data_IF_281367623131
#
_entry.id   IF_281367623131
#
_cell.length_a   1.000
_cell.length_b   1.000
_cell.length_c   1.000
_cell.angle_alpha   90.00
_cell.angle_beta   90.00
_cell.angle_gamma   90.00
#
_symmetry.space_group_name_H-M   'P 1'
#
loop_
_entity.id
_entity.type
_entity.pdbx_description
1 polymer ?
#
# COMPACT_ATOMS: atom_id res chain seq x y z
N UNK A 1 -13.28 -34.12 0.89
CA UNK A 1 -14.72 -33.23 0.75
C UNK A 1 -14.01 -32.53 -0.71
N UNK A 2 -15.04 -32.31 -1.42
CA UNK A 2 -15.59 -31.73 -2.68
C UNK A 2 -15.17 -30.41 -2.87
N UNK A 3 -13.92 -30.04 -3.68
CA UNK A 3 -13.73 -28.95 -4.02
C UNK A 3 -14.24 -27.72 -4.48
N UNK A 4 -14.52 -26.90 -3.65
CA UNK A 4 -15.75 -25.73 -4.12
C UNK A 4 -14.98 -25.19 -5.44
N UNK A 5 -15.99 -24.91 -6.59
CA UNK A 5 -16.37 -24.59 -7.20
C UNK A 5 -16.11 -22.29 -7.58
N UNK A 6 -15.62 -21.57 -8.53
CA UNK A 6 -15.05 -20.36 -8.41
C UNK A 6 -17.00 -19.68 -7.84
N UNK A 7 -17.64 -19.64 -8.67
CA UNK A 7 -18.54 -19.41 -8.17
C UNK A 7 -19.43 -19.62 -6.54
N UNK A 8 -19.32 -20.96 -5.87
CA UNK A 8 -19.43 -21.12 -4.92
C UNK A 8 -18.70 -20.44 -3.88
N UNK A 9 -17.24 -20.16 -4.22
CA UNK A 9 -16.41 -19.25 -3.68
C UNK A 9 -16.93 -18.08 -3.52
N UNK A 10 -17.18 -17.66 -4.94
CA UNK A 10 -17.25 -16.03 -5.12
C UNK A 10 -19.10 -15.56 -4.43
N UNK A 11 -20.09 -16.77 -4.16
CA UNK A 11 -21.17 -16.74 -3.36
C UNK A 11 -20.95 -16.39 -1.84
N UNK A 12 -20.02 -16.88 -1.09
CA UNK A 12 -19.35 -16.38 -0.03
C UNK A 12 -18.79 -15.16 0.08
N UNK A 13 -18.33 -14.73 -0.19
CA UNK A 13 -18.02 -12.58 -0.64
C UNK A 13 -19.20 -11.98 0.16
N UNK A 14 -18.90 -11.28 0.30
CA UNK A 14 -19.98 -10.31 0.59
C UNK A 14 -19.79 -9.29 -0.86
N UNK A 15 -20.85 -8.83 -1.16
CA UNK A 15 -21.01 -8.35 -2.20
C UNK A 15 -20.77 -6.61 -2.71
N UNK A 16 -19.79 -6.02 -3.10
CA UNK A 16 -19.18 -4.98 -3.57
C UNK A 16 -20.61 -4.29 -4.15
N UNK A 17 -20.32 -2.68 -4.01
CA UNK A 17 -21.07 -1.64 -4.98
C UNK A 17 -21.16 -1.80 -6.54
N UNK A 18 -22.37 -1.52 -7.40
CA UNK A 18 -21.70 -1.72 -9.16
C UNK A 18 -20.49 -1.05 -9.29
N UNK A 19 -20.53 0.30 -8.39
CA UNK A 19 -19.25 1.11 -8.96
C UNK A 19 -18.44 1.12 -7.59
N UNK A 20 -17.59 0.34 -7.23
CA UNK A 20 -16.61 0.19 -6.14
C UNK A 20 -15.41 0.96 -6.25
N UNK A 21 -15.84 2.13 -5.00
CA UNK A 21 -14.82 2.71 -4.38
C UNK A 21 -13.59 2.32 -3.48
N UNK A 22 -12.42 2.97 -3.79
CA UNK A 22 -11.20 2.49 -3.05
C UNK A 22 -11.92 1.94 -1.07
N UNK A 23 -12.50 2.90 -0.70
CA UNK A 23 -13.03 2.43 0.28
C UNK A 23 -13.91 1.12 0.69
N UNK A 24 -14.15 0.62 -0.34
CA UNK A 24 -15.26 -0.66 -0.47
C UNK A 24 -14.30 -1.60 -0.31
N UNK A 25 -13.25 -1.51 -1.32
CA UNK A 25 -12.33 -2.52 -1.82
C UNK A 25 -11.91 -2.89 -0.43
N UNK A 26 -11.36 -1.33 0.16
CA UNK A 26 -10.41 -1.79 1.38
C UNK A 26 -11.19 -2.19 2.69
N UNK A 27 -12.23 -2.66 2.47
CA UNK A 27 -13.18 -2.92 3.58
C UNK A 27 -13.69 -3.83 3.53
N UNK A 28 -13.62 -4.58 2.34
CA UNK A 28 -14.25 -5.81 1.80
C UNK A 28 -13.61 -6.56 0.88
N UNK A 29 -12.43 -6.62 0.80
CA UNK A 29 -11.36 -7.14 -0.32
C UNK A 29 -10.22 -7.34 0.19
N UNK A 30 -9.55 -5.98 1.24
CA UNK A 30 -8.22 -5.89 0.98
C UNK A 30 -7.91 -6.72 2.21
N UNK A 31 -7.07 -7.86 2.64
CA UNK A 31 -6.55 -8.64 3.78
C UNK A 31 -6.48 -7.72 5.11
N UNK A 32 -7.18 -8.22 6.01
CA UNK A 32 -7.59 -7.34 7.29
C UNK A 32 -6.25 -6.98 8.36
N UNK A 33 -4.67 -7.93 7.77
CA UNK A 33 -3.67 -7.59 8.21
C UNK A 33 -3.22 -6.19 7.82
N UNK A 34 -3.00 -6.54 5.96
CA UNK A 34 -2.84 -5.49 5.34
C UNK A 34 -3.34 -3.69 6.06
N UNK A 35 -4.72 -4.36 5.40
CA UNK A 35 -5.56 -3.03 6.05
C UNK A 35 -5.34 -1.58 7.11
N UNK A 36 -5.22 -2.93 8.32
CA UNK A 36 -5.28 -2.04 9.92
C UNK A 36 -3.54 -1.76 9.84
N UNK A 37 -2.78 -2.68 8.94
CA UNK A 37 -1.33 -1.77 8.94
C UNK A 37 -1.13 -0.39 8.25
N UNK A 38 -2.00 -0.26 7.04
CA UNK A 38 -2.07 1.14 6.27
C UNK A 38 -2.70 2.04 7.32
N UNK A 39 -4.02 1.16 7.60
CA UNK A 39 -4.23 2.68 8.52
C UNK A 39 -3.82 3.49 10.03
N UNK A 40 -2.53 2.47 10.52
CA UNK A 40 -2.02 2.81 11.35
C UNK A 40 -0.63 3.74 11.35
N UNK A 41 -0.62 3.35 10.01
CA UNK A 41 0.69 4.24 9.25
C UNK A 41 0.19 5.59 8.40
N UNK A 42 -0.96 5.74 8.24
CA UNK A 42 -1.58 6.56 7.92
C UNK A 42 -2.08 7.62 9.00
N UNK A 43 -2.41 7.03 9.87
CA UNK A 43 -3.12 7.73 11.43
C UNK A 43 -2.20 8.23 12.09
N UNK A 44 -0.47 7.15 12.21
CA UNK A 44 1.10 8.11 12.59
C UNK A 44 1.32 9.57 11.91
N UNK A 45 1.11 9.53 10.55
CA UNK A 45 1.41 10.74 9.53
C UNK A 45 0.47 11.58 9.82
N UNK A 46 -0.95 11.57 9.76
CA UNK A 46 -1.95 12.57 10.46
C UNK A 46 -1.07 13.30 11.52
N UNK A 47 -1.15 12.53 12.93
CA UNK A 47 -0.92 12.63 13.94
C UNK A 47 0.05 13.53 14.07
N UNK A 48 1.00 13.18 12.82
CA UNK A 48 2.14 13.93 13.07
C UNK A 48 2.31 15.15 12.30
N UNK A 49 0.83 15.69 11.83
CA UNK A 49 0.52 16.45 10.69
C UNK A 49 1.17 16.74 9.53
N UNK A 50 1.58 15.58 9.01
CA UNK A 50 2.38 15.50 7.30
C UNK A 50 1.48 15.48 6.37
N UNK A 51 1.78 15.95 5.24
CA UNK A 51 1.34 16.23 4.26
C UNK A 51 0.37 15.60 3.83
N UNK A 52 -1.31 15.62 3.32
CA UNK A 52 -2.30 14.88 2.46
C UNK A 52 -1.35 14.01 1.82
N UNK A 53 -0.27 14.33 0.99
CA UNK A 53 -0.07 12.89 -0.36
C UNK A 53 0.49 12.24 0.83
N UNK A 54 1.39 12.56 1.54
CA UNK A 54 2.02 11.75 2.42
C UNK A 54 1.25 10.79 3.53
N UNK A 55 0.27 11.19 3.85
CA UNK A 55 -0.76 10.39 4.84
C UNK A 55 -1.61 9.30 3.35
N UNK A 56 -1.70 9.74 2.37
CA UNK A 56 -2.40 8.93 1.49
C UNK A 56 -1.70 7.88 0.97
N UNK A 57 -0.08 8.46 0.57
CA UNK A 57 0.67 7.18 0.41
C UNK A 57 0.79 5.96 1.54
N UNK A 58 0.67 6.50 3.07
CA UNK A 58 1.04 5.78 4.23
C UNK A 58 -0.09 4.97 4.19
N UNK A 59 -1.41 5.38 3.40
CA UNK A 59 -2.99 4.87 3.31
C UNK A 59 -3.18 3.43 2.85
N UNK A 60 -1.85 3.94 1.15
CA UNK A 60 -2.15 3.11 -0.21
C UNK A 60 -0.40 2.21 -0.17
N UNK A 61 0.45 2.75 0.46
CA UNK A 61 1.68 1.89 0.07
C UNK A 61 1.66 0.46 0.41
N UNK A 62 1.07 -0.61 1.12
CA UNK A 62 1.19 -2.08 1.22
C UNK A 62 0.10 -2.56 0.67
N UNK A 63 -0.97 -1.70 -0.38
CA UNK A 63 -1.80 -2.37 -1.17
C UNK A 63 -1.38 -3.57 -2.03
N UNK A 64 0.20 -3.09 -3.03
CA UNK A 64 0.44 -4.12 -3.51
C UNK A 64 0.41 -5.55 -3.07
N UNK A 65 0.29 -6.04 -1.91
CA UNK A 65 0.76 -7.51 -1.09
C UNK A 65 -0.09 -8.25 -1.62
N UNK A 66 -1.34 -7.63 -1.55
CA UNK A 66 -2.82 -7.93 -1.95
C UNK A 66 -2.81 -9.00 -3.52
N UNK A 67 -1.94 -8.64 -4.40
CA UNK A 67 -1.85 -8.82 -5.67
C UNK A 67 -0.83 -10.10 -5.35
N UNK A 68 0.96 -9.72 -4.71
CA UNK A 68 1.57 -10.93 -4.30
C UNK A 68 2.87 -9.96 -3.42
N UNK A 69 3.20 -10.44 -2.07
CA UNK A 69 4.18 -10.19 -1.57
C UNK A 69 5.45 -9.37 -2.37
N UNK A 70 6.20 -10.23 -3.07
CA UNK A 70 7.57 -10.34 -3.79
C UNK A 70 7.04 -8.13 -4.66
N UNK A 71 7.94 -7.27 -4.25
CA UNK A 71 7.52 -6.22 -5.00
C UNK A 71 6.33 -5.21 -4.96
N UNK A 72 5.85 -5.77 -3.71
CA UNK A 72 4.82 -4.67 -3.40
C UNK A 72 4.77 -3.11 -3.59
N UNK A 73 5.80 -2.40 -3.67
CA UNK A 73 6.20 -1.11 -3.67
C UNK A 73 6.17 -0.76 -5.17
N UNK A 74 6.54 -1.67 -5.59
CA UNK A 74 6.35 -1.57 -7.18
C UNK A 74 5.03 -1.79 -7.62
N UNK A 75 4.27 -2.92 -7.49
CA UNK A 75 3.38 -3.19 -7.48
C UNK A 75 2.15 -2.46 -6.95
N UNK A 76 2.18 -2.04 -5.90
CA UNK A 76 1.33 -1.10 -5.35
C UNK A 76 1.48 0.41 -5.78
N UNK A 77 2.48 0.76 -6.28
CA UNK A 77 2.42 1.81 -7.25
C UNK A 77 2.02 1.72 -8.70
N UNK A 78 2.34 0.72 -9.39
CA UNK A 78 1.80 0.29 -10.32
C UNK A 78 0.10 0.45 -10.44
N UNK A 79 -0.38 0.06 -9.54
CA UNK A 79 -1.91 -0.42 -9.20
C UNK A 79 -2.36 1.16 -9.02
N UNK A 80 -1.94 2.24 -7.98
CA UNK A 80 -2.54 3.21 -8.13
C UNK A 80 -2.21 4.46 -8.74
N UNK A 81 -0.92 4.43 -9.61
CA UNK A 81 -0.98 5.15 -10.58
C UNK A 81 -2.00 6.35 -11.27
N UNK A 82 -3.06 5.47 -11.86
CA UNK A 82 -3.49 6.38 -12.24
C UNK A 82 -4.60 7.44 -11.96
N UNK A 83 -4.43 6.70 -10.37
CA UNK A 83 -5.38 7.91 -9.34
C UNK A 83 -5.04 8.78 -8.46
N UNK A 84 -3.70 8.89 -8.54
CA UNK A 84 -2.92 9.94 -7.50
C UNK A 84 -2.09 10.59 -8.68
N UNK A 85 -1.74 11.28 -7.98
CA UNK A 85 -0.39 12.46 -8.13
C UNK A 85 0.76 11.06 -8.33
N UNK A 86 1.64 12.21 -8.74
CA UNK A 86 3.25 10.97 -9.34
C UNK A 86 4.08 11.05 -8.17
N UNK A 87 3.99 12.30 -7.67
CA UNK A 87 4.50 12.11 -5.86
C UNK A 87 4.05 11.57 -4.57
N UNK A 88 2.49 10.78 -4.75
CA UNK A 88 2.38 10.07 -4.10
C UNK A 88 2.54 8.42 -4.68
N UNK A 89 2.38 8.08 -5.96
CA UNK A 89 3.01 7.01 -7.01
C UNK A 89 4.52 7.23 -6.56
N UNK A 90 5.23 8.13 -6.47
CA UNK A 90 6.90 8.01 -6.30
C UNK A 90 7.07 7.45 -4.67
N UNK A 91 6.22 8.33 -3.65
CA UNK A 91 6.30 7.60 -1.98
C UNK A 91 6.22 6.29 -2.22
N UNK A 92 5.14 5.51 -2.89
CA UNK A 92 4.85 4.50 -2.93
C UNK A 92 6.12 3.66 -3.50
N UNK A 93 6.38 3.62 -4.37
CA UNK A 93 7.68 2.70 -4.82
C UNK A 93 8.43 2.31 -4.57
N UNK A 94 9.15 4.04 -4.25
CA UNK A 94 10.09 3.68 -3.23
C UNK A 94 10.49 3.48 -1.78
N UNK A 95 9.47 3.33 -1.29
CA UNK A 95 9.43 3.18 0.34
C UNK A 95 10.36 1.52 0.55
N UNK A 96 9.30 0.59 -0.06
CA UNK A 96 10.36 -0.72 -0.38
C UNK A 96 11.92 -0.82 -0.03
N UNK A 97 12.77 -0.15 -1.22
CA UNK A 97 13.59 0.19 -1.51
C UNK A 97 14.47 0.98 0.19
N UNK A 98 13.84 1.54 0.36
CA UNK A 98 14.36 2.89 1.90
C UNK A 98 14.17 1.76 3.09
N UNK A 99 13.06 0.88 2.85
CA UNK A 99 13.05 0.05 4.31
C UNK A 99 14.56 -0.48 4.62
N UNK A 100 15.20 -0.75 3.78
CA UNK A 100 16.52 -1.47 4.14
C UNK A 100 17.69 -0.48 4.49
N UNK A 101 17.76 0.44 4.96
CA UNK A 101 18.57 1.55 4.52
C UNK A 101 18.53 2.74 5.76
N UNK A 102 19.30 2.76 6.88
CA UNK A 102 19.06 3.81 7.89
C UNK A 102 19.51 4.76 7.29
N UNK A 103 18.73 5.41 7.92
CA UNK A 103 18.77 7.30 7.87
C UNK A 103 18.76 7.97 8.88
N UNK A 104 19.87 8.39 9.79
CA UNK A 104 20.22 9.07 10.87
C UNK A 104 19.65 10.48 11.15
N UNK A 105 19.45 11.22 9.93
CA UNK A 105 18.45 12.62 10.01
C UNK A 105 17.49 12.79 10.25
N UNK A 106 16.51 11.66 10.14
CA UNK A 106 15.31 11.71 10.55
C UNK A 106 14.82 10.21 11.39
N UNK A 107 16.03 9.88 12.06
CA UNK A 107 16.11 9.08 13.15
C UNK A 107 15.78 7.06 12.34
N UNK A 108 15.71 6.62 11.71
CA UNK A 108 15.77 5.65 11.08
C UNK A 108 16.71 4.65 11.04
N UNK A 109 16.80 4.06 12.16
CA UNK A 109 17.50 2.69 12.16
C UNK A 109 17.27 1.54 11.26
N UNK A 110 18.03 0.84 11.09
CA UNK A 110 17.50 -0.53 10.33
C UNK A 110 16.89 -1.14 11.02
N UNK A 111 15.75 -1.91 11.23
CA UNK A 111 14.73 -2.45 12.32
C UNK A 111 15.03 -3.64 12.79
N UNK A 112 15.35 -3.93 14.16
CA UNK A 112 16.25 -5.00 14.36
C UNK A 112 14.90 -6.33 14.08
N UNK A 113 13.85 -6.10 13.94
CA UNK A 113 12.88 -6.87 13.58
C UNK A 113 13.77 -7.79 11.46
N UNK A 114 14.13 -7.01 11.05
CA UNK A 114 15.01 -7.60 9.51
C UNK A 114 16.00 -8.15 10.07
N UNK A 115 17.02 -8.12 11.26
CA UNK A 115 18.33 -8.77 11.48
C UNK A 115 17.49 -10.31 11.53
N UNK A 116 16.51 -10.49 12.22
CA UNK A 116 15.33 -11.52 12.97
C UNK A 116 14.87 -12.35 11.43
N UNK A 117 14.31 -11.62 10.83
CA UNK A 117 14.06 -11.92 9.21
C UNK A 117 14.64 -12.29 8.35
N UNK A 118 15.78 -11.30 8.16
CA UNK A 118 16.54 -11.39 7.11
C UNK A 118 17.42 -12.47 7.36
N UNK A 119 18.22 -12.22 8.46
CA UNK A 119 19.82 -12.62 9.02
C UNK A 119 20.66 -11.21 8.82
N UNK A 120 21.56 -11.66 9.42
CA UNK A 120 22.80 -10.35 9.51
C UNK A 120 23.51 -9.90 8.31
N UNK A 121 23.45 -10.90 7.44
CA UNK A 121 24.30 -10.96 6.35
C UNK A 121 22.79 -10.49 4.96
N UNK A 122 21.81 -10.80 5.45
CA UNK A 122 21.11 -10.40 4.41
C UNK A 122 21.55 -8.42 3.68
N UNK A 123 21.56 -8.78 2.20
CA UNK A 123 21.75 -7.84 1.10
C UNK A 123 20.49 -7.52 0.26
N UNK A 124 19.80 -6.27 -0.06
CA UNK A 124 18.73 -6.35 -1.08
C UNK A 124 19.30 -6.47 -2.56
N UNK A 125 18.94 -7.28 -3.18
CA UNK A 125 19.07 -7.51 -4.85
C UNK A 125 19.45 -5.81 -5.28
N UNK A 126 20.27 -6.81 -6.18
CA UNK A 126 21.05 -5.14 -6.92
C UNK A 126 20.14 -4.26 -7.32
N UNK A 127 19.08 -4.92 -8.14
CA UNK A 127 17.78 -3.27 -8.33
C UNK A 127 17.28 -2.57 -7.13
N UNK A 128 17.15 -2.86 -5.81
CA UNK A 128 16.97 -2.64 -5.02
C UNK A 128 17.60 -1.67 -4.19
N UNK A 129 18.93 -2.01 -4.49
CA UNK A 129 20.31 -1.16 -3.83
C UNK A 129 20.59 0.26 -5.22
N UNK A 130 20.41 0.00 -6.22
CA UNK A 130 19.90 1.01 -6.95
C UNK A 130 18.95 1.86 -6.65
N UNK A 131 17.79 1.22 -6.48
CA UNK A 131 16.91 2.16 -6.42
C UNK A 131 16.75 3.06 -5.17
N UNK A 132 17.46 2.46 -4.22
CA UNK A 132 17.90 3.34 -2.80
C UNK A 132 19.13 4.51 -3.19
N UNK A 133 19.96 4.31 -3.71
CA UNK A 133 21.21 5.37 -4.71
C UNK A 133 20.22 6.23 -5.47
N UNK A 134 19.09 5.93 -6.17
CA UNK A 134 18.65 6.54 -6.95
C UNK A 134 17.61 7.87 -6.07
N UNK A 135 17.03 6.74 -4.99
CA UNK A 135 16.36 7.60 -4.10
C UNK A 135 16.76 8.88 -3.23
N UNK A 136 17.68 8.23 -2.93
CA UNK A 136 18.46 9.36 -2.18
C UNK A 136 18.82 10.65 -2.67
N UNK A 137 19.20 10.88 -4.09
CA UNK A 137 19.72 12.02 -4.91
C UNK A 137 18.09 12.99 -5.80
N UNK A 138 16.71 12.16 -5.22
CA UNK A 138 15.90 12.79 -5.81
C UNK A 138 14.63 13.52 -5.01
N UNK A 139 14.42 14.57 -5.12
CA UNK A 139 13.47 15.98 -4.90
C UNK A 139 12.40 15.29 -4.08
N UNK A 140 11.55 13.87 -4.17
CA UNK A 140 10.90 13.75 -3.49
C UNK A 140 11.28 12.49 -2.43
N UNK A 141 12.77 12.17 -2.22
CA UNK A 141 13.34 11.54 -1.28
C UNK A 141 12.71 11.22 0.03
N UNK A 142 12.21 12.48 0.49
CA UNK A 142 11.55 12.63 1.99
C UNK A 142 10.12 12.25 1.79
N UNK A 143 9.29 12.42 0.69
CA UNK A 143 7.95 11.22 0.85
C UNK A 143 8.00 9.86 0.81
N UNK A 144 9.05 9.43 0.52
CA UNK A 144 9.25 7.74 0.23
C UNK A 144 9.53 7.44 1.62
N UNK A 145 10.58 8.14 2.31
CA UNK A 145 11.35 7.72 3.78
C UNK A 145 10.31 8.39 4.84
N UNK A 146 9.39 9.30 4.78
CA UNK A 146 8.14 9.49 5.60
C UNK A 146 7.39 8.41 5.47
N UNK A 147 6.89 7.78 4.70
CA UNK A 147 6.36 6.66 4.57
C UNK A 147 6.66 5.75 5.17
N UNK A 148 7.98 5.22 4.85
CA UNK A 148 9.06 3.89 5.42
C UNK A 148 9.00 4.26 6.91
N UNK A 149 8.88 5.85 7.34
CA UNK A 149 9.11 5.92 8.40
C UNK A 149 7.88 5.83 9.76
N UNK A 150 6.93 5.93 8.70
CA UNK A 150 5.22 5.48 9.20
C UNK A 150 5.12 4.01 9.36
N UNK A 151 5.72 3.27 7.94
CA UNK A 151 5.35 1.76 8.33
C UNK A 151 6.21 1.04 9.44
N UNK A 152 7.36 1.24 9.77
CA UNK A 152 7.71 0.78 11.10
C UNK A 152 7.29 0.89 12.29
N UNK A 153 6.75 1.74 12.76
CA UNK A 153 6.22 2.32 13.81
C UNK A 153 4.30 1.62 13.80
N UNK A 154 4.07 0.72 12.86
CA UNK A 154 2.27 0.36 12.47
C UNK A 154 1.89 -0.62 12.58
N UNK A 155 2.68 -1.56 13.37
CA UNK A 155 2.65 -3.36 13.78
C UNK A 155 1.82 -3.28 15.11
N UNK A 156 1.20 -2.32 15.62
CA UNK A 156 0.44 -2.49 17.07
C UNK A 156 -0.96 -3.34 16.52
N UNK A 157 -1.20 -4.62 17.25
CA UNK A 157 -1.99 -5.70 17.19
C UNK A 157 -3.30 -5.38 17.68
N UNK A 158 -3.38 -4.74 19.03
CA UNK A 158 -4.63 -4.17 19.70
C UNK A 158 -4.67 -2.91 19.27
N UNK A 159 -4.47 -1.86 18.30
CA UNK A 159 -4.89 -0.52 17.57
C UNK A 159 -6.32 -0.42 17.24
N UNK A 160 -6.91 0.30 17.77
CA UNK A 160 -8.14 0.50 16.98
C UNK A 160 -7.91 1.60 15.89
N UNK A 161 -8.31 1.25 15.07
CA UNK A 161 -8.39 1.91 13.57
C UNK A 161 -9.78 1.74 12.80
N UNK A 162 -9.95 3.24 12.26
CA UNK A 162 -10.53 3.32 10.86
C UNK A 162 -10.31 3.98 9.58
N UNK A 163 -11.34 3.78 8.48
CA UNK A 163 -10.77 4.65 7.41
C UNK A 163 -11.38 6.06 7.64
N UNK A 164 -12.22 6.57 8.44
CA UNK A 164 -13.14 7.08 8.24
C UNK A 164 -12.25 8.92 8.45
N UNK A 165 -11.03 8.68 9.51
CA UNK A 165 -10.60 10.04 9.51
C UNK A 165 -9.77 10.52 7.83
N UNK A 166 -10.05 9.81 6.98
CA UNK A 166 -8.97 9.53 6.11
C UNK A 166 -9.96 10.01 4.60
N UNK A 167 -11.12 10.05 5.03
CA UNK A 167 -12.58 9.89 3.88
C UNK A 167 -12.29 11.22 2.96
N UNK A 168 -12.40 12.25 3.50
CA UNK A 168 -11.38 14.19 2.85
C UNK A 168 -10.44 14.04 2.02
N UNK A 169 -9.35 12.95 2.87
CA UNK A 169 -8.15 12.86 2.41
C UNK A 169 -7.97 12.27 1.05
N UNK A 170 -8.89 10.68 0.89
CA UNK A 170 -8.57 10.51 -0.45
C UNK A 170 -9.86 11.38 -1.41
N UNK A 171 -10.91 11.64 -1.39
CA UNK A 171 -12.10 12.07 -1.83
C UNK A 171 -11.00 13.66 -2.64
N UNK A 172 -9.77 14.22 -1.99
CA UNK A 172 -9.25 15.36 -2.62
C UNK A 172 -8.19 14.81 -3.19
N UNK A 173 -7.31 13.54 -2.87
CA UNK A 173 -6.54 12.93 -3.36
C UNK A 173 -6.11 12.18 -4.04
N UNK A 174 -7.11 10.98 -4.36
CA UNK A 174 -7.62 10.00 -4.98
C UNK A 174 -8.54 10.32 -6.30
N UNK A 175 -7.94 10.27 -7.40
CA UNK A 175 -9.13 10.18 -8.26
C UNK A 175 -9.91 8.61 -8.39
N UNK A 176 -11.13 9.08 -8.00
CA UNK A 176 -11.60 7.89 -8.55
C UNK A 176 -12.35 7.66 -9.25
N UNK A 177 -12.08 6.45 -10.22
CA UNK A 177 -13.20 6.31 -11.43
C UNK A 177 -14.53 6.22 -11.13
N UNK A 178 -15.76 7.11 -12.17
CA UNK A 178 -17.17 7.19 -12.23
C UNK A 178 -17.74 5.91 -12.32
N UNK A 179 -17.00 4.42 -13.18
CA UNK A 179 -17.07 3.68 -13.38
C UNK A 179 -16.60 2.72 -12.56
N UNK A 180 -15.96 2.99 -11.42
CA UNK A 180 -16.22 2.22 -10.08
C UNK A 180 -14.46 1.28 -10.27
N UNK A 181 -13.53 1.37 -9.07
CA UNK A 181 -12.23 0.63 -9.54
C UNK A 181 -12.42 -0.76 -9.86
N UNK A 182 -11.66 -0.89 -11.10
CA UNK A 182 -11.54 -2.00 -11.93
C UNK A 182 -12.39 -2.52 -13.12
N UNK A 183 -13.33 -1.11 -13.27
CA UNK A 183 -14.48 -1.14 -14.52
C UNK A 183 -13.87 0.29 -15.19
N UNK A 184 -12.73 0.55 -14.48
CA UNK A 184 -12.72 1.74 -15.40
C UNK A 184 -11.28 1.12 -16.73
N UNK A 185 -11.22 2.27 -17.74
CA UNK A 185 -10.04 1.85 -18.84
C UNK A 185 -8.97 2.04 -18.45
N UNK A 186 -8.35 1.95 -16.95
CA UNK A 186 -6.82 2.75 -16.69
C UNK A 186 -6.06 0.94 -17.07
N UNK A 187 -4.71 1.58 -17.30
CA UNK A 187 -3.89 -0.02 -17.12
C UNK A 187 -3.92 -0.64 -16.23
N UNK A 188 -4.25 -0.22 -14.84
CA UNK A 188 -4.26 -0.48 -13.70
C UNK A 188 -5.36 -1.35 -13.28
N UNK A 189 -6.79 -1.18 -14.68
CA UNK A 189 -8.16 -1.99 -13.94
C UNK A 189 -8.46 -3.19 -13.54
N UNK A 190 -7.09 -3.98 -14.15
CA UNK A 190 -7.30 -5.72 -14.47
C UNK A 190 -6.77 -5.94 -12.87
N UNK A 191 -5.73 -5.08 -12.45
CA UNK A 191 -4.73 -5.57 -11.13
C UNK A 191 -6.13 -5.33 -9.87
N UNK A 192 -6.77 -4.38 -9.85
CA UNK A 192 -8.00 -4.18 -9.39
C UNK A 192 -9.34 -5.28 -9.13
N UNK A 193 -9.48 -5.94 -10.49
CA UNK A 193 -10.22 -7.11 -10.32
C UNK A 193 -9.67 -8.34 -9.95
N UNK A 194 -8.12 -8.00 -9.85
CA UNK A 194 -7.67 -9.52 -9.33
C UNK A 194 -7.66 -8.94 -7.73
N UNK A 195 -8.07 -8.01 -7.65
CA UNK A 195 -8.15 -8.26 -5.58
C UNK A 195 -9.59 -8.21 -5.64
N UNK A 196 -10.50 -8.14 -6.44
CA UNK A 196 -12.29 -8.01 -6.25
C UNK A 196 -12.35 -9.25 -6.32
N UNK A 197 -11.97 -10.03 -7.27
CA UNK A 197 -12.27 -11.80 -7.46
C UNK A 197 -11.45 -12.68 -7.76
N UNK A 198 -10.91 -12.75 -6.46
CA UNK A 198 -9.20 -13.37 -6.03
C UNK A 198 -9.54 -14.90 -6.53
N UNK A 199 -11.01 -15.34 -7.01
CA UNK A 199 -11.20 -16.87 -7.13
C UNK A 199 -11.57 -16.69 -8.35
N UNK A 200 -11.53 -15.79 -9.35
CA UNK A 200 -12.09 -16.10 -10.75
C UNK A 200 -10.63 -16.36 -11.70
N UNK A 201 -10.80 -17.42 -12.49
CA UNK A 201 -9.32 -17.62 -13.34
C UNK A 201 -9.32 -16.62 -14.21
N UNK A 202 -10.59 -15.76 -14.61
CA UNK A 202 -9.58 -14.76 -15.65
C UNK A 202 -10.21 -13.44 -15.53
#
# INVERSE_FOLDING_TARGET
PKRKTFLEKEAEMIPLPAKPTLADIFNLRLPKFIFNHNLQSAQNALKKGLDEEVILACLLHDTGIALNSPDHGYRGAALIRPYVSEKVHWAIRYHQALRFYPDPDVGYEYPESYYRSFGKEYKPEPYIQADYEYARKHKWYMNSRLVTTMDEYSFDRDAVVSLEPFMEIIGRNFKQPKEGLGWDNTESSYMWRSIIFPHRPL
#
